data_IF_216839071316
#
_entry.id   IF_216839071316
#
_cell.length_a   1.000
_cell.length_b   1.000
_cell.length_c   1.000
_cell.angle_alpha   90.00
_cell.angle_beta   90.00
_cell.angle_gamma   90.00
#
_symmetry.space_group_name_H-M   'P 1'
#
loop_
_entity.id
_entity.type
_entity.pdbx_description
1 polymer ?
#
# COMPACT_ATOMS: atom_id res chain seq x y z
N UNK A 1 -33.46 1.23 -2.29
CA UNK A 1 -32.44 1.09 -3.20
C UNK A 1 -31.60 2.29 -3.40
N UNK A 2 -30.46 2.05 -2.43
CA UNK A 2 -29.11 2.79 -2.84
C UNK A 2 -28.46 2.84 -3.67
N UNK A 3 -28.02 3.15 -4.83
CA UNK A 3 -27.37 3.81 -5.62
C UNK A 3 -26.36 3.19 -5.87
N UNK A 4 -25.39 2.20 -6.26
CA UNK A 4 -24.14 2.35 -6.55
C UNK A 4 -23.42 3.48 -7.18
N UNK A 5 -22.41 3.86 -6.47
CA UNK A 5 -22.03 4.77 -7.38
C UNK A 5 -20.79 4.80 -8.28
N UNK A 6 -21.28 4.64 -9.37
CA UNK A 6 -19.61 3.68 -10.11
C UNK A 6 -18.46 4.70 -9.82
N UNK A 7 -17.87 3.51 -9.49
CA UNK A 7 -16.23 4.16 -9.09
C UNK A 7 -15.27 5.48 -10.10
N UNK A 8 -15.17 6.61 -9.70
CA UNK A 8 -14.94 7.30 -10.64
C UNK A 8 -13.71 7.36 -10.60
N UNK A 9 -13.31 7.16 -12.34
CA UNK A 9 -12.47 6.89 -12.76
C UNK A 9 -11.66 7.76 -12.62
N UNK A 10 -10.15 7.31 -11.89
CA UNK A 10 -9.29 8.60 -11.20
C UNK A 10 -8.77 8.79 -12.58
N UNK A 11 -8.77 10.78 -12.16
CA UNK A 11 -8.07 11.40 -13.02
C UNK A 11 -6.39 11.17 -12.91
N UNK A 12 -6.64 11.18 -14.42
CA UNK A 12 -4.58 10.67 -14.64
C UNK A 12 -4.08 12.31 -14.57
N UNK A 13 -3.71 12.95 -13.68
CA UNK A 13 -2.57 14.18 -14.02
C UNK A 13 -0.59 13.46 -14.39
N UNK A 14 -0.43 13.76 -16.10
CA UNK A 14 0.51 14.15 -16.81
C UNK A 14 1.63 14.61 -15.88
N UNK A 15 2.61 14.15 -15.39
CA UNK A 15 3.87 14.53 -14.32
C UNK A 15 4.88 14.33 -15.12
N UNK A 16 5.95 15.43 -15.09
CA UNK A 16 7.50 15.31 -16.08
C UNK A 16 7.84 15.04 -14.69
N UNK A 17 8.99 13.97 -15.14
CA UNK A 17 10.53 13.50 -13.88
C UNK A 17 11.27 13.41 -15.01
N UNK A 18 12.51 13.54 -13.83
CA UNK A 18 13.95 13.85 -14.74
C UNK A 18 14.42 12.31 -14.11
N UNK A 19 15.07 11.92 -15.16
CA UNK A 19 15.54 10.38 -14.95
C UNK A 19 16.93 9.99 -15.94
N UNK A 20 17.81 9.21 -15.25
CA UNK A 20 19.04 9.10 -16.20
C UNK A 20 19.08 8.26 -17.77
N UNK A 21 19.45 9.48 -18.52
CA UNK A 21 19.30 8.91 -19.41
C UNK A 21 19.86 7.79 -20.67
N UNK A 22 20.44 6.81 -19.61
CA UNK A 22 20.79 5.95 -19.65
C UNK A 22 19.70 5.05 -19.94
N UNK A 23 19.65 5.21 -18.20
CA UNK A 23 17.97 3.68 -17.81
C UNK A 23 17.12 4.19 -18.82
N UNK A 24 16.40 5.56 -19.42
CA UNK A 24 15.58 5.91 -20.27
C UNK A 24 15.76 4.82 -21.57
N UNK A 25 16.97 4.98 -22.05
CA UNK A 25 17.25 4.11 -23.54
C UNK A 25 17.31 3.06 -22.99
N UNK A 26 17.83 2.19 -22.15
CA UNK A 26 17.55 0.60 -21.86
C UNK A 26 16.31 0.34 -21.77
N UNK A 27 15.40 1.01 -21.35
CA UNK A 27 13.67 0.96 -21.03
C UNK A 27 13.17 0.41 -21.80
N UNK A 28 13.98 1.36 -22.74
CA UNK A 28 12.98 1.26 -24.41
C UNK A 28 13.12 0.61 -25.10
N UNK A 29 14.93 0.23 -24.75
CA UNK A 29 15.22 -1.25 -25.82
C UNK A 29 14.38 -2.55 -25.60
N UNK A 30 14.20 -2.38 -23.85
CA UNK A 30 13.72 -3.49 -23.62
C UNK A 30 12.16 -3.34 -24.06
N UNK A 31 11.64 -2.73 -24.28
CA UNK A 31 9.95 -2.34 -24.54
C UNK A 31 9.44 -2.44 -22.75
N UNK A 32 9.84 -1.66 -22.07
CA UNK A 32 8.89 -1.01 -20.68
C UNK A 32 8.63 0.05 -21.34
N UNK A 33 7.06 -0.06 -20.53
CA UNK A 33 6.49 1.21 -20.31
C UNK A 33 6.48 1.98 -19.65
N UNK A 34 7.40 2.89 -19.15
CA UNK A 34 7.75 4.05 -18.92
C UNK A 34 6.48 4.57 -17.15
N UNK A 35 5.41 4.60 -18.00
CA UNK A 35 4.20 5.33 -17.44
C UNK A 35 4.10 4.52 -16.23
N UNK A 36 3.69 2.91 -16.83
CA UNK A 36 3.43 1.93 -15.54
C UNK A 36 4.24 1.20 -14.83
N UNK A 37 5.58 1.38 -15.45
CA UNK A 37 6.82 1.47 -14.29
C UNK A 37 6.95 2.24 -13.05
N UNK A 38 6.85 3.52 -13.41
CA UNK A 38 6.55 4.40 -12.52
C UNK A 38 5.18 4.56 -11.35
N UNK A 39 3.93 4.45 -12.16
CA UNK A 39 3.02 4.17 -11.44
C UNK A 39 3.25 2.76 -10.28
N UNK A 40 3.74 1.67 -10.90
CA UNK A 40 3.84 0.83 -9.64
C UNK A 40 4.91 0.67 -9.06
N UNK A 41 5.91 1.61 -8.96
CA UNK A 41 7.05 1.89 -8.16
C UNK A 41 6.62 3.31 -6.89
N UNK A 42 5.67 3.86 -7.85
CA UNK A 42 5.54 4.84 -6.61
C UNK A 42 4.09 4.61 -5.89
N UNK A 43 3.20 3.66 -6.81
CA UNK A 43 2.40 3.37 -5.11
C UNK A 43 3.02 1.98 -4.42
N UNK A 44 3.95 1.35 -5.05
CA UNK A 44 4.85 0.21 -3.39
C UNK A 44 5.45 1.38 -2.62
N UNK A 45 6.18 1.90 -2.79
CA UNK A 45 6.78 3.18 -2.38
C UNK A 45 5.39 3.90 -1.23
N UNK A 46 4.47 4.84 -1.90
CA UNK A 46 3.42 5.53 -0.93
C UNK A 46 2.57 4.23 0.27
N UNK A 47 2.45 2.87 -0.57
CA UNK A 47 1.64 1.74 0.46
C UNK A 47 2.68 1.71 1.48
N UNK A 48 4.28 1.46 1.00
CA UNK A 48 5.35 1.10 2.14
C UNK A 48 5.26 2.34 3.33
N UNK A 49 5.31 3.73 2.99
CA UNK A 49 5.23 4.66 3.70
C UNK A 49 4.17 5.51 4.35
N UNK A 50 2.92 4.97 4.36
CA UNK A 50 1.34 4.48 4.74
C UNK A 50 1.28 3.71 5.97
N UNK A 51 1.98 2.44 5.27
CA UNK A 51 2.10 1.25 6.44
C UNK A 51 3.15 1.76 7.89
N UNK A 52 4.29 2.39 7.47
CA UNK A 52 5.11 2.74 8.57
C UNK A 52 4.45 3.73 9.47
N UNK A 53 3.80 4.62 8.78
CA UNK A 53 3.22 5.88 9.63
C UNK A 53 1.72 5.33 10.21
N UNK A 54 1.18 4.20 10.22
CA UNK A 54 0.16 3.27 10.53
C UNK A 54 0.77 3.12 11.81
N UNK A 55 1.99 1.96 11.46
CA UNK A 55 2.23 1.40 12.57
C UNK A 55 2.91 2.16 13.50
N UNK A 56 3.48 3.38 13.12
CA UNK A 56 4.22 4.76 14.49
C UNK A 56 2.90 4.88 15.13
N UNK A 57 1.36 5.07 14.49
CA UNK A 57 0.54 6.33 15.23
C UNK A 57 -0.32 4.91 15.89
N UNK A 58 -0.31 3.36 15.45
CA UNK A 58 -0.96 2.67 15.94
C UNK A 58 0.01 1.72 17.04
N UNK A 59 0.83 2.10 17.41
CA UNK A 59 1.97 1.37 17.91
C UNK A 59 1.46 1.16 19.70
N UNK A 60 0.90 2.20 20.59
CA UNK A 60 0.82 1.95 21.34
C UNK A 60 -0.28 1.45 21.54
N UNK A 61 -1.63 1.69 20.67
CA UNK A 61 -2.90 0.39 20.93
C UNK A 61 -2.65 -1.17 20.40
N UNK A 62 -1.41 -1.30 19.92
CA UNK A 62 -0.99 -2.73 19.14
C UNK A 62 -0.61 -3.14 20.45
N UNK A 63 0.55 -2.50 21.04
CA UNK A 63 1.09 -2.97 22.80
C UNK A 63 -0.16 -3.36 23.63
N UNK A 64 -0.95 -2.44 23.69
CA UNK A 64 -2.24 -2.73 24.93
C UNK A 64 -3.00 -3.75 24.17
N UNK A 65 -2.93 -4.26 23.27
CA UNK A 65 -3.74 -4.97 22.79
C UNK A 65 -2.99 -6.82 22.64
N UNK A 66 -1.37 -6.30 22.81
CA UNK A 66 -0.88 -7.48 22.67
C UNK A 66 -0.35 -8.18 24.51
N UNK A 67 -0.73 -6.96 25.56
CA UNK A 67 -0.44 -7.30 26.60
C UNK A 67 -1.82 -8.12 27.37
N UNK A 68 -3.26 -7.56 26.83
CA UNK A 68 -4.16 -7.85 27.17
C UNK A 68 -4.44 -9.28 26.71
N UNK A 69 -3.78 -9.59 25.19
CA UNK A 69 -3.73 -10.95 24.53
C UNK A 69 -2.90 -12.24 25.94
N UNK A 70 -1.72 -11.67 26.00
CA UNK A 70 -1.07 -12.03 26.87
C UNK A 70 -1.32 -12.69 28.80
N UNK A 71 -2.35 -11.68 28.85
CA UNK A 71 -2.83 -12.28 30.17
C UNK A 71 -4.04 -12.66 29.96
N UNK A 72 -4.90 -12.36 28.61
CA UNK A 72 -6.41 -12.80 28.68
C UNK A 72 -6.53 -14.37 27.49
N UNK A 73 -5.38 -14.44 27.16
CA UNK A 73 -5.73 -15.37 25.68
C UNK A 73 -6.42 -14.92 24.55
N UNK A 74 -6.13 -15.49 23.45
CA UNK A 74 -6.86 -15.09 22.65
C UNK A 74 -8.53 -15.18 22.32
N UNK A 75 -9.31 -13.82 22.54
CA UNK A 75 -10.27 -13.64 22.33
C UNK A 75 -11.27 -14.12 21.46
N UNK A 76 -12.17 -15.36 21.62
CA UNK A 76 -12.68 -16.33 20.46
C UNK A 76 -11.83 -17.67 20.43
N UNK A 77 -10.69 -17.96 20.51
CA UNK A 77 -10.31 -19.27 21.16
C UNK A 77 -10.60 -20.16 20.66
N UNK A 78 -11.80 -20.32 22.45
CA UNK A 78 -12.80 -21.37 22.59
C UNK A 78 -13.41 -21.77 21.07
N UNK A 79 -13.65 -20.86 19.98
CA UNK A 79 -14.44 -21.39 18.75
C UNK A 79 -14.02 -21.60 17.27
N UNK A 80 -12.55 -21.53 17.48
CA UNK A 80 -11.47 -21.93 16.37
C UNK A 80 -11.98 -22.95 16.50
N UNK A 81 -12.26 -23.68 14.95
CA UNK A 81 -12.44 -25.07 14.58
C UNK A 81 -11.07 -24.91 13.65
N UNK A 82 -10.99 -26.70 13.80
CA UNK A 82 -8.99 -27.24 13.06
C UNK A 82 -9.47 -27.63 11.70
#
# INVERSE_FOLDING_TARGET
MSRSDPAAVPSRRPTNVTLPEALLREARDLGINLSQACERGLTAEVAARRRELWLARNSQAIAAWNEHVAENDLPLAAFRSF
#
